data_IF_846542763424
#
_entry.id   IF_846542763424
#
_cell.length_a   1.000
_cell.length_b   1.000
_cell.length_c   1.000
_cell.angle_alpha   90.00
_cell.angle_beta   90.00
_cell.angle_gamma   90.00
#
_symmetry.space_group_name_H-M   'P 1'
#
loop_
_entity.id
_entity.type
_entity.pdbx_description
1 polymer ?
#
# COMPACT_ATOMS: atom_id res chain seq x y z
N UNK A 1 -8.34 79.20 -1.86
CA UNK A 1 -8.10 78.01 -1.57
C UNK A 1 -8.11 77.08 -2.97
N UNK A 2 -8.25 77.62 -3.80
CA UNK A 2 -7.85 76.52 -5.04
C UNK A 2 -6.34 75.75 -5.40
N UNK A 3 -5.75 76.85 -4.48
CA UNK A 3 -4.11 76.62 -5.16
C UNK A 3 -3.91 75.33 -4.40
N UNK A 4 -4.54 75.03 -2.88
CA UNK A 4 -4.68 74.00 -1.87
C UNK A 4 -4.99 72.74 -2.02
N UNK A 5 -6.02 73.00 -3.04
CA UNK A 5 -6.41 71.67 -3.50
C UNK A 5 -5.64 70.92 -4.73
N UNK A 6 -5.09 71.60 -5.36
CA UNK A 6 -4.12 71.49 -6.48
C UNK A 6 -2.58 70.81 -5.42
N UNK A 7 -2.15 71.07 -5.12
CA UNK A 7 -1.26 70.96 -3.63
C UNK A 7 -0.93 69.79 -3.16
N UNK A 8 -2.38 69.56 -2.29
CA UNK A 8 -2.59 68.55 -2.23
C UNK A 8 -3.26 66.92 -3.00
N UNK A 9 -3.34 67.50 -3.83
CA UNK A 9 -3.95 66.37 -5.40
C UNK A 9 -2.23 65.53 -5.30
N UNK A 10 -1.20 66.85 -5.69
CA UNK A 10 -0.36 66.54 -6.05
C UNK A 10 0.65 66.07 -5.21
N UNK A 11 0.75 65.78 -3.70
CA UNK A 11 1.36 65.01 -2.88
C UNK A 11 0.88 64.29 -2.74
N UNK A 12 -0.37 63.88 -2.55
CA UNK A 12 -1.03 62.64 -2.51
C UNK A 12 -0.95 61.66 -3.87
N UNK A 13 -0.74 61.91 -4.94
CA UNK A 13 -0.64 61.05 -6.64
C UNK A 13 0.83 61.35 -6.07
N UNK A 14 2.04 61.91 -5.85
CA UNK A 14 3.10 61.27 -5.14
C UNK A 14 3.22 59.83 -4.66
N UNK A 15 2.61 60.56 -3.11
CA UNK A 15 2.67 59.55 -2.33
C UNK A 15 1.79 58.10 -3.11
N UNK A 16 1.32 58.14 -3.50
CA UNK A 16 0.48 56.93 -4.10
C UNK A 16 1.44 55.98 -5.48
N UNK A 17 2.48 56.53 -5.63
CA UNK A 17 3.90 56.12 -7.07
C UNK A 17 4.39 55.68 -6.03
N UNK A 18 4.93 55.88 -5.33
CA UNK A 18 6.35 55.63 -4.01
C UNK A 18 5.71 54.73 -3.78
N UNK A 19 4.72 54.47 -3.28
CA UNK A 19 4.11 53.35 -2.53
C UNK A 19 4.00 52.18 -3.00
N UNK A 20 3.67 51.75 -4.38
CA UNK A 20 3.31 50.74 -5.36
C UNK A 20 4.79 50.01 -5.72
N UNK A 21 5.84 50.69 -5.68
CA UNK A 21 6.82 50.14 -6.19
C UNK A 21 7.75 49.09 -5.35
N UNK A 22 7.73 48.84 -4.62
CA UNK A 22 7.46 48.06 -3.42
C UNK A 22 7.09 47.08 -2.48
N UNK A 23 6.36 46.12 -3.38
CA UNK A 23 5.05 45.52 -2.87
C UNK A 23 5.74 44.25 -1.88
N UNK A 24 6.77 44.03 -1.08
CA UNK A 24 7.40 43.08 -0.67
C UNK A 24 8.84 43.84 -0.07
N UNK A 25 9.19 44.65 0.02
CA UNK A 25 10.51 44.62 0.74
C UNK A 25 11.56 44.05 0.04
N UNK A 26 12.68 44.45 0.50
CA UNK A 26 13.99 43.73 -0.02
C UNK A 26 13.88 42.15 0.95
N UNK A 27 12.49 41.43 1.30
CA UNK A 27 12.28 40.58 1.90
C UNK A 27 11.95 39.39 0.65
N UNK A 28 13.14 39.52 -0.15
CA UNK A 28 13.35 37.89 -0.59
C UNK A 28 14.44 37.14 -0.17
N UNK A 29 13.46 36.61 0.54
CA UNK A 29 14.68 35.29 1.56
C UNK A 29 15.18 34.60 0.22
N UNK A 30 16.21 34.48 -0.23
CA UNK A 30 16.88 33.50 -0.96
C UNK A 30 16.33 32.17 -0.93
N UNK A 31 15.50 31.44 -1.58
CA UNK A 31 15.37 30.12 -1.18
C UNK A 31 16.24 29.23 -1.91
N UNK A 32 16.77 28.12 -1.69
CA UNK A 32 17.46 27.02 -2.29
C UNK A 32 16.41 26.58 -3.10
N UNK A 33 16.16 26.20 -4.72
CA UNK A 33 15.20 25.60 -4.91
C UNK A 33 16.07 23.78 -5.01
N UNK A 34 14.84 23.12 -4.39
CA UNK A 34 15.74 21.62 -4.10
C UNK A 34 14.98 20.70 -5.56
N UNK A 35 15.01 19.18 -5.14
CA UNK A 35 14.50 18.69 -6.07
C UNK A 35 14.02 17.21 -5.65
N UNK A 36 12.54 17.18 -7.01
CA UNK A 36 11.67 15.71 -6.68
C UNK A 36 11.89 15.16 -7.30
N UNK A 37 11.63 13.56 -7.34
CA UNK A 37 11.14 12.50 -8.76
C UNK A 37 10.14 12.68 -8.69
N UNK A 38 9.81 11.80 -10.27
CA UNK A 38 8.30 10.93 -9.99
C UNK A 38 8.80 10.07 -10.82
N UNK A 39 8.18 8.34 -9.80
CA UNK A 39 8.75 7.27 -10.18
C UNK A 39 7.44 6.84 -10.20
N UNK A 40 7.50 5.97 -11.44
CA UNK A 40 5.76 5.22 -11.87
C UNK A 40 6.48 3.37 -11.73
N UNK A 41 5.67 3.02 -11.00
CA UNK A 41 5.71 1.25 -11.41
C UNK A 41 5.25 0.85 -12.80
N UNK A 42 6.36 -0.43 -13.55
CA UNK A 42 5.65 -0.45 -14.68
C UNK A 42 4.58 -1.32 -14.56
N UNK A 43 3.73 -0.84 -15.86
CA UNK A 43 2.18 -1.93 -15.64
C UNK A 43 2.30 -3.15 -15.34
N UNK A 44 3.04 -4.30 -15.91
CA UNK A 44 3.11 -5.68 -15.70
C UNK A 44 4.23 -6.22 -14.60
N UNK A 45 4.77 -4.88 -13.89
CA UNK A 45 5.98 -5.33 -12.92
C UNK A 45 5.04 -5.80 -11.37
N UNK A 46 5.21 -6.49 -10.33
CA UNK A 46 4.78 -7.21 -9.30
C UNK A 46 4.52 -6.05 -8.84
N UNK A 47 3.67 -6.03 -7.92
CA UNK A 47 3.39 -5.23 -6.73
C UNK A 47 4.08 -5.18 -5.61
N UNK A 48 5.06 -5.80 -5.29
CA UNK A 48 5.33 -6.57 -4.32
C UNK A 48 6.83 -7.66 -4.60
N UNK A 49 7.38 -8.00 -3.54
CA UNK A 49 8.39 -9.29 -3.55
C UNK A 49 7.91 -10.47 -2.93
N UNK A 50 7.56 -11.24 -3.79
CA UNK A 50 7.19 -12.64 -3.84
C UNK A 50 8.13 -13.58 -2.90
N UNK A 51 7.91 -13.51 -1.17
CA UNK A 51 8.61 -14.42 -0.55
C UNK A 51 9.25 -15.92 -0.67
N UNK A 52 8.39 -16.17 -1.55
CA UNK A 52 8.05 -18.22 -1.52
C UNK A 52 9.57 -18.05 -2.62
N UNK A 53 9.03 -17.19 -3.75
CA UNK A 53 9.42 -16.95 -4.81
C UNK A 53 11.02 -16.49 -4.55
N UNK A 54 11.51 -15.37 -4.20
CA UNK A 54 12.90 -15.21 -3.66
C UNK A 54 13.80 -16.33 -2.62
N UNK A 55 12.79 -17.27 -1.56
CA UNK A 55 13.71 -18.31 -0.56
C UNK A 55 13.77 -19.20 -2.23
N UNK A 56 13.34 -19.54 -2.81
CA UNK A 56 13.34 -20.88 -4.21
C UNK A 56 14.42 -20.22 -4.81
N UNK A 57 14.90 -18.89 -4.89
CA UNK A 57 16.06 -18.51 -5.83
C UNK A 57 14.90 -17.88 -7.19
N UNK A 58 13.41 -18.14 -7.23
CA UNK A 58 12.99 -17.73 -8.17
C UNK A 58 13.08 -16.15 -9.04
N UNK A 59 13.15 -15.97 -10.43
CA UNK A 59 13.65 -14.23 -10.06
C UNK A 59 12.38 -13.92 -10.65
N UNK A 60 12.72 -12.48 -9.52
CA UNK A 60 11.66 -11.85 -9.17
C UNK A 60 12.00 -9.99 -9.83
N UNK A 61 11.32 -9.61 -11.07
CA UNK A 61 11.71 -8.53 -11.73
C UNK A 61 10.78 -7.21 -11.07
N UNK A 62 11.60 -6.26 -10.46
CA UNK A 62 10.80 -5.04 -10.12
C UNK A 62 10.89 -4.09 -11.39
N UNK A 63 10.26 -3.60 -12.08
CA UNK A 63 10.31 -2.63 -13.24
C UNK A 63 10.06 -1.15 -12.88
N UNK A 64 10.50 0.10 -13.06
CA UNK A 64 9.91 1.03 -12.91
C UNK A 64 10.54 2.24 -13.80
N UNK A 65 10.10 3.28 -13.96
CA UNK A 65 10.41 4.50 -14.78
C UNK A 65 10.87 5.54 -13.69
N UNK A 66 11.75 6.18 -13.29
CA UNK A 66 12.04 7.67 -12.66
C UNK A 66 12.50 8.97 -13.51
N UNK A 67 11.92 9.60 -13.33
CA UNK A 67 11.58 10.92 -13.60
C UNK A 67 12.03 12.45 -12.74
N UNK A 68 12.62 13.15 -13.33
CA UNK A 68 12.45 14.23 -12.71
C UNK A 68 11.66 15.47 -12.43
N UNK A 69 10.86 15.51 -11.27
CA UNK A 69 9.09 16.27 -11.47
C UNK A 69 9.51 17.76 -11.17
N UNK A 70 10.60 18.19 -10.34
CA UNK A 70 11.02 19.29 -10.06
C UNK A 70 12.08 19.37 -9.44
N UNK A 71 13.25 20.92 -10.50
CA UNK A 71 13.96 20.54 -10.32
C UNK A 71 15.29 20.73 -11.18
N UNK A 72 16.38 20.83 -10.92
CA UNK A 72 17.92 21.42 -11.37
C UNK A 72 18.83 19.97 -10.92
N UNK A 73 19.00 19.01 -10.75
CA UNK A 73 20.00 18.38 -9.74
C UNK A 73 21.21 18.25 -10.72
N UNK A 74 22.66 18.39 -10.05
CA UNK A 74 23.67 18.27 -10.76
C UNK A 74 23.90 16.35 -11.21
N UNK A 75 23.36 15.76 -10.38
CA UNK A 75 23.55 14.35 -10.02
C UNK A 75 22.58 13.48 -9.57
N UNK A 76 22.12 12.23 -9.86
CA UNK A 76 20.87 12.05 -9.47
C UNK A 76 21.49 10.28 -8.90
N UNK A 77 21.20 10.02 -7.92
CA UNK A 77 21.41 8.18 -7.36
C UNK A 77 19.89 7.99 -7.16
N UNK A 78 20.02 6.62 -7.64
CA UNK A 78 18.28 5.69 -7.48
C UNK A 78 18.80 4.76 -5.73
N UNK A 79 17.87 5.40 -4.70
CA UNK A 79 18.35 4.64 -3.37
C UNK A 79 17.20 3.83 -2.86
N UNK A 80 17.78 2.68 -2.72
CA UNK A 80 17.19 0.86 -1.64
C UNK A 80 17.09 1.80 -0.41
N UNK A 81 15.71 1.60 0.34
CA UNK A 81 15.69 1.45 1.57
C UNK A 81 15.47 0.41 1.80
N UNK A 82 15.77 -0.65 2.93
CA UNK A 82 15.63 -1.84 3.52
C UNK A 82 14.69 -1.61 4.95
N UNK A 83 13.55 -1.88 5.10
CA UNK A 83 12.98 -2.09 6.28
C UNK A 83 12.37 -3.37 6.75
N UNK A 84 13.54 -3.66 7.77
CA UNK A 84 12.81 -4.80 8.26
C UNK A 84 11.76 -4.88 8.74
N UNK A 85 10.84 -5.83 9.27
CA UNK A 85 9.52 -6.21 9.65
C UNK A 85 9.64 -6.10 12.02
N UNK A 86 10.97 -6.28 11.44
CA UNK A 86 11.87 -6.28 13.38
C UNK A 86 11.91 -4.63 13.75
N UNK A 87 11.87 -3.56 12.66
CA UNK A 87 12.62 -2.27 13.05
C UNK A 87 13.65 -1.77 12.09
N UNK A 88 14.63 -2.82 12.06
CA UNK A 88 15.76 -2.40 11.51
C UNK A 88 15.67 -2.04 10.19
N UNK A 89 16.88 -0.47 9.53
CA UNK A 89 16.58 0.09 8.47
C UNK A 89 17.96 -0.12 7.86
N UNK A 90 18.17 -0.50 6.22
CA UNK A 90 19.27 -0.51 5.61
C UNK A 90 19.15 0.32 4.56
N UNK A 91 20.27 0.88 4.12
CA UNK A 91 19.95 1.50 2.68
C UNK A 91 21.42 1.31 1.37
N UNK A 92 20.98 1.09 0.44
CA UNK A 92 21.68 1.21 -0.21
C UNK A 92 22.18 1.90 -1.40
N UNK A 93 23.09 2.40 -2.42
CA UNK A 93 23.03 3.04 -3.85
C UNK A 93 22.59 1.82 -4.71
N UNK A 94 21.22 1.74 -5.01
CA UNK A 94 21.10 0.57 -6.26
C UNK A 94 21.86 0.96 -7.48
N UNK A 95 21.72 2.33 -7.99
CA UNK A 95 22.11 3.25 -9.65
C UNK A 95 22.71 4.17 -8.88
N UNK A 96 23.92 4.54 -9.27
CA UNK A 96 24.52 5.72 -9.06
C UNK A 96 24.87 6.32 -10.44
N UNK A 97 24.55 8.01 -10.25
CA UNK A 97 24.64 8.86 -10.96
C UNK A 97 24.20 8.80 -12.70
N UNK A 98 22.65 8.35 -12.49
CA UNK A 98 21.82 7.61 -13.74
C UNK A 98 21.62 9.22 -14.50
N UNK A 99 21.19 8.98 -15.61
CA UNK A 99 20.19 10.33 -16.52
C UNK A 99 18.96 10.22 -16.36
N UNK A 100 18.15 10.85 -16.06
CA UNK A 100 17.01 10.95 -16.32
C UNK A 100 15.74 11.96 -17.02
N UNK A 101 15.16 11.48 -17.46
CA UNK A 101 14.32 10.26 -17.38
C UNK A 101 14.81 8.72 -17.63
N UNK A 102 14.41 7.55 -17.20
CA UNK A 102 15.41 6.49 -17.44
C UNK A 102 14.33 4.66 -16.58
N UNK A 103 14.03 4.12 -17.76
CA UNK A 103 13.34 2.92 -17.04
C UNK A 103 14.50 1.84 -16.55
N UNK A 104 14.42 1.55 -14.88
CA UNK A 104 14.87 0.82 -14.13
C UNK A 104 14.38 -0.84 -14.11
N UNK A 105 15.22 -1.82 -13.67
CA UNK A 105 14.84 -3.12 -13.84
C UNK A 105 16.10 -4.04 -12.60
N UNK A 106 15.64 -4.02 -11.56
CA UNK A 106 15.83 -4.44 -10.43
C UNK A 106 15.53 -6.18 -10.02
N UNK A 107 16.38 -6.96 -10.24
CA UNK A 107 15.77 -7.97 -9.56
C UNK A 107 16.35 -8.88 -7.89
N UNK A 108 15.40 -9.95 -7.57
CA UNK A 108 15.75 -9.95 -6.29
C UNK A 108 17.06 -10.23 -6.02
N UNK A 109 18.05 -10.90 -6.98
CA UNK A 109 19.56 -10.91 -6.62
C UNK A 109 19.97 -9.80 -6.93
N UNK A 110 19.79 -8.73 -7.59
CA UNK A 110 20.36 -7.28 -7.20
C UNK A 110 19.86 -6.67 -6.07
N UNK A 111 18.48 -6.58 -5.14
CA UNK A 111 18.55 -6.26 -4.31
C UNK A 111 19.27 -7.10 -2.90
N UNK A 112 19.39 -8.19 -2.66
CA UNK A 112 20.19 -9.70 -2.25
C UNK A 112 21.81 -8.49 -2.38
N UNK A 113 22.18 -8.31 -3.29
CA UNK A 113 23.74 -7.88 -3.79
C UNK A 113 23.72 -6.54 -3.37
N UNK A 114 22.85 -5.67 -2.87
CA UNK A 114 23.02 -4.21 -2.81
C UNK A 114 23.09 -4.00 -1.28
N UNK A 115 22.48 -4.56 -0.34
CA UNK A 115 22.22 -4.89 1.18
C UNK A 115 22.97 -6.14 1.30
N UNK A 116 24.32 -5.22 2.47
CA UNK A 116 24.73 -6.13 2.85
C UNK A 116 24.65 -7.40 4.07
N UNK A 117 23.49 -6.75 4.83
CA UNK A 117 22.90 -7.22 5.88
C UNK A 117 21.81 -8.55 5.12
N UNK A 118 21.42 -8.07 4.00
CA UNK A 118 21.12 -9.47 3.18
C UNK A 118 21.58 -10.81 2.30
N UNK A 119 21.70 -11.63 2.88
CA UNK A 119 22.98 -12.80 2.55
C UNK A 119 22.05 -13.30 1.06
N UNK A 120 20.69 -13.75 1.45
CA UNK A 120 20.09 -14.65 0.53
C UNK A 120 18.53 -13.97 -0.13
N UNK A 121 17.82 -14.33 -0.56
CA UNK A 121 16.62 -14.48 -0.39
C UNK A 121 15.44 -14.58 0.32
N UNK A 122 15.98 -15.79 1.17
CA UNK A 122 15.57 -16.17 2.27
C UNK A 122 15.59 -15.46 3.58
N UNK A 123 16.56 -14.30 3.60
CA UNK A 123 16.28 -13.04 4.55
C UNK A 123 15.50 -11.97 4.34
N UNK A 124 14.18 -12.34 2.95
CA UNK A 124 13.98 -11.34 2.55
C UNK A 124 12.53 -11.99 3.11
N UNK A 125 11.99 -11.62 4.79
CA UNK A 125 10.82 -11.96 5.36
C UNK A 125 9.57 -11.14 5.29
N UNK A 126 8.59 -12.11 5.31
CA UNK A 126 6.91 -11.45 5.21
C UNK A 126 6.83 -10.04 6.22
N UNK A 127 6.69 -9.30 5.62
CA UNK A 127 5.81 -7.58 6.46
C UNK A 127 7.55 -6.67 6.45
N UNK A 128 8.55 -6.89 5.74
CA UNK A 128 9.55 -6.45 4.92
C UNK A 128 9.28 -5.52 4.40
N UNK A 129 10.09 -4.76 3.90
CA UNK A 129 9.76 -3.13 2.87
C UNK A 129 10.96 -2.99 1.79
N UNK A 130 10.61 -2.81 1.02
CA UNK A 130 12.08 -2.12 -0.11
C UNK A 130 11.26 -0.93 -0.79
N UNK A 131 11.75 0.00 0.09
CA UNK A 131 11.13 1.04 -0.28
C UNK A 131 12.17 2.00 -1.59
N UNK A 132 11.80 2.16 -2.92
CA UNK A 132 13.23 2.90 -3.49
C UNK A 132 12.77 4.17 -3.99
N UNK A 133 13.72 5.43 -3.90
CA UNK A 133 13.37 6.91 -4.03
C UNK A 133 14.95 6.85 -4.79
N UNK A 134 14.91 8.50 -4.30
CA UNK A 134 16.46 8.95 -5.25
C UNK A 134 16.73 10.38 -4.29
N UNK A 135 18.41 9.82 -4.80
CA UNK A 135 19.07 10.99 -3.82
C UNK A 135 19.44 11.95 -5.27
N UNK A 136 19.51 13.44 -4.91
CA UNK A 136 19.67 14.39 -5.40
C UNK A 136 21.12 14.99 -5.03
N UNK A 137 21.99 15.10 -6.14
CA UNK A 137 23.15 16.42 -5.54
C UNK A 137 23.08 17.63 -6.21
N UNK A 138 22.96 18.43 -5.90
CA UNK A 138 22.46 19.66 -6.40
C UNK A 138 23.79 20.26 -7.12
N UNK A 139 23.57 21.56 -7.85
CA UNK A 139 25.03 22.39 -8.31
C UNK A 139 25.42 23.11 -7.50
N UNK A 140 25.31 23.33 -6.02
CA UNK A 140 25.98 24.00 -5.58
C UNK A 140 26.59 22.67 -4.71
N UNK A 141 26.61 21.67 -4.82
CA UNK A 141 26.86 20.41 -3.99
C UNK A 141 26.38 19.73 -2.76
N UNK A 142 25.09 20.42 -2.53
CA UNK A 142 24.08 20.18 -1.45
C UNK A 142 23.27 18.78 -2.38
N UNK A 143 23.38 17.99 -1.06
CA UNK A 143 22.25 16.72 -1.02
C UNK A 143 21.27 16.44 -0.66
N UNK A 144 20.01 16.50 -1.46
CA UNK A 144 18.66 15.82 -1.27
C UNK A 144 18.41 14.85 -0.56
N UNK A 145 18.61 13.91 0.41
CA UNK A 145 17.33 12.80 0.20
C UNK A 145 16.20 12.31 0.70
N UNK A 146 14.99 11.92 -0.16
CA UNK A 146 13.91 11.93 -0.44
C UNK A 146 13.46 11.18 0.92
N UNK A 147 13.86 9.89 1.36
CA UNK A 147 13.56 9.58 2.90
C UNK A 147 14.96 9.45 3.43
N UNK A 148 14.74 9.62 4.41
CA UNK A 148 16.35 9.67 5.41
C UNK A 148 16.72 8.75 6.02
N UNK A 149 18.00 8.48 6.15
CA UNK A 149 19.04 7.06 6.10
C UNK A 149 18.30 6.46 7.05
N UNK A 150 17.19 7.17 8.30
CA UNK A 150 16.62 6.00 8.92
C UNK A 150 15.43 5.67 9.06
N UNK A 151 15.13 5.55 7.88
CA UNK A 151 13.54 5.43 6.96
C UNK A 151 12.39 5.73 7.47
N UNK A 152 13.04 7.29 8.25
CA UNK A 152 11.71 8.42 8.42
C UNK A 152 11.65 8.93 7.03
N UNK A 153 10.05 8.65 6.65
CA UNK A 153 9.29 9.75 5.40
C UNK A 153 9.25 10.84 6.32
N UNK A 154 10.53 11.76 5.75
CA UNK A 154 10.24 13.23 6.50
C UNK A 154 11.81 14.23 6.05
N UNK A 155 12.33 13.44 5.54
CA UNK A 155 13.34 14.03 4.30
C UNK A 155 12.96 15.32 3.67
N UNK A 156 11.53 15.26 3.32
CA UNK A 156 10.88 16.21 2.37
C UNK A 156 10.05 17.05 3.36
N UNK A 157 9.63 18.39 2.62
CA UNK A 157 7.88 18.76 3.19
C UNK A 157 7.13 18.20 2.87
N UNK A 158 5.80 18.83 3.95
CA UNK A 158 4.71 17.99 3.43
C UNK A 158 3.84 18.20 2.13
N UNK A 159 4.37 19.14 1.77
CA UNK A 159 3.70 19.44 0.54
C UNK A 159 4.29 18.55 -0.40
N UNK A 160 5.52 18.15 -0.15
CA UNK A 160 5.86 17.22 -1.00
C UNK A 160 5.88 15.42 -0.77
N UNK A 161 5.48 15.33 0.71
CA UNK A 161 4.98 13.73 1.25
C UNK A 161 3.26 13.60 0.49
N UNK A 162 2.95 14.66 0.42
CA UNK A 162 1.39 14.23 0.35
C UNK A 162 0.82 14.76 -0.86
N UNK A 163 1.74 15.45 -1.98
CA UNK A 163 1.46 15.77 -3.31
C UNK A 163 0.90 14.48 -4.20
N UNK A 164 -0.25 14.66 -5.24
CA UNK A 164 -1.21 13.87 -5.80
C UNK A 164 -0.31 13.57 -7.36
N UNK A 165 0.21 14.76 -7.24
CA UNK A 165 0.83 15.17 -9.13
C UNK A 165 1.92 14.10 -9.63
N UNK A 166 2.91 13.54 -8.62
CA UNK A 166 4.16 13.04 -8.80
C UNK A 166 4.45 12.30 -7.06
N UNK A 167 4.94 10.82 -7.61
CA UNK A 167 5.26 9.94 -6.77
C UNK A 167 6.66 9.67 -6.74
N UNK A 168 7.01 10.03 -4.80
CA UNK A 168 8.38 9.90 -4.27
C UNK A 168 8.95 9.18 -3.73
N UNK A 169 8.73 8.14 -3.67
CA UNK A 169 8.64 6.93 -3.17
C UNK A 169 8.20 5.72 -3.85
N UNK A 170 8.70 4.47 -4.48
CA UNK A 170 7.92 3.22 -4.69
C UNK A 170 8.43 2.25 -3.20
N UNK A 171 7.31 1.45 -2.88
CA UNK A 171 7.31 0.81 -1.69
C UNK A 171 7.19 -1.00 -2.18
N UNK A 172 7.39 -1.56 -2.36
CA UNK A 172 7.64 -3.31 -2.16
C UNK A 172 7.97 -3.84 -1.37
N UNK A 173 6.33 -4.35 -0.70
CA UNK A 173 6.16 -4.96 0.38
C UNK A 173 7.10 -6.59 0.45
N UNK A 174 7.38 -7.27 0.97
CA UNK A 174 8.03 -8.59 0.88
C UNK A 174 6.40 -9.72 1.76
N UNK A 175 6.13 -10.05 0.59
CA UNK A 175 4.62 -10.88 1.21
C UNK A 175 4.81 -12.04 0.24
N UNK A 176 4.15 -13.00 0.30
CA UNK A 176 3.98 -14.59 -0.44
C UNK A 176 2.02 -13.90 -1.54
N UNK A 177 2.46 -14.52 -2.23
CA UNK A 177 1.65 -14.60 -3.51
C UNK A 177 0.65 -15.55 -3.33
N UNK A 178 -0.41 -14.29 -2.44
CA UNK A 178 -1.85 -15.34 -2.41
C UNK A 178 -2.60 -15.41 -3.50
N UNK A 179 -3.45 -16.35 -3.75
CA UNK A 179 -4.18 -16.57 -5.16
C UNK A 179 -5.22 -17.31 -4.25
N UNK A 180 -6.26 -16.60 -3.83
CA UNK A 180 -7.46 -16.81 -2.83
C UNK A 180 -8.88 -16.46 -3.68
N UNK A 181 -7.99 -15.62 -4.72
CA UNK A 181 -9.16 -14.91 -5.71
C UNK A 181 -10.45 -15.51 -6.09
N UNK A 182 -11.65 -15.46 -6.57
CA UNK A 182 -12.46 -16.46 -7.54
C UNK A 182 -13.30 -16.36 -6.78
N UNK A 183 -14.45 -17.31 -7.40
CA UNK A 183 -16.19 -17.42 -6.75
C UNK A 183 -16.16 -18.89 -5.96
N UNK A 184 -16.56 -18.76 -4.93
CA UNK A 184 -16.30 -20.48 -4.49
C UNK A 184 -17.69 -20.98 -3.30
N UNK A 185 -18.10 -22.12 -3.86
CA UNK A 185 -19.30 -22.53 -3.42
C UNK A 185 -19.39 -22.78 -2.05
N UNK A 186 -19.77 -22.98 -1.40
CA UNK A 186 -19.74 -23.25 0.54
C UNK A 186 -20.98 -23.84 0.37
N UNK A 187 -20.90 -24.55 1.64
CA UNK A 187 -21.90 -25.26 2.23
C UNK A 187 -22.02 -24.99 3.89
N UNK A 188 -22.46 -24.23 4.48
CA UNK A 188 -22.62 -23.81 5.66
C UNK A 188 -23.44 -24.30 6.81
N UNK A 189 -22.99 -24.37 8.07
CA UNK A 189 -23.61 -25.52 8.74
C UNK A 189 -23.80 -24.77 10.50
N UNK A 190 -24.03 -25.79 11.74
CA UNK A 190 -24.21 -25.11 12.67
C UNK A 190 -24.19 -23.96 12.98
N UNK A 191 -25.59 -22.77 11.85
CA UNK A 191 -25.41 -21.54 11.96
C UNK A 191 -26.29 -20.59 13.43
N UNK A 192 -25.72 -20.16 14.21
CA UNK A 192 -25.89 -19.39 15.89
C UNK A 192 -25.80 -18.08 15.05
N UNK A 193 -27.33 -17.55 15.83
CA UNK A 193 -27.46 -15.92 16.01
C UNK A 193 -27.89 -15.82 16.85
N UNK A 194 -26.87 -14.49 17.71
CA UNK A 194 -27.57 -14.51 19.45
C UNK A 194 -28.60 -13.85 19.51
N UNK A 195 -29.38 -13.88 18.65
CA UNK A 195 -31.47 -13.01 18.63
C UNK A 195 -31.84 -13.47 17.48
N UNK A 196 -32.25 -14.69 16.99
CA UNK A 196 -32.86 -15.55 16.33
C UNK A 196 -33.22 -16.67 16.04
N UNK A 197 -33.79 -17.33 15.23
CA UNK A 197 -33.78 -18.76 14.79
C UNK A 197 -33.44 -19.54 13.62
N UNK A 198 -31.82 -19.92 13.78
CA UNK A 198 -31.05 -20.23 12.31
C UNK A 198 -31.87 -21.38 12.16
N UNK A 199 -31.91 -21.78 10.78
CA UNK A 199 -32.14 -23.01 10.40
C UNK A 199 -31.55 -24.33 10.57
N UNK A 200 -32.43 -25.85 10.67
CA UNK A 200 -31.36 -26.80 11.00
C UNK A 200 -30.90 -27.73 10.62
N UNK A 201 -30.84 -27.06 9.42
CA UNK A 201 -29.60 -27.65 7.93
C UNK A 201 -28.93 -26.66 7.63
N UNK A 202 -28.42 -27.48 6.42
CA UNK A 202 -27.10 -26.83 5.82
C UNK A 202 -27.29 -25.85 5.01
N UNK A 203 -27.19 -24.96 4.95
CA UNK A 203 -27.32 -23.64 3.97
C UNK A 203 -26.09 -23.61 2.58
N UNK A 204 -26.41 -23.84 1.54
CA UNK A 204 -25.44 -23.56 0.09
C UNK A 204 -25.49 -22.59 -0.46
N UNK A 205 -24.78 -21.89 -0.79
CA UNK A 205 -24.44 -20.67 -1.77
C UNK A 205 -22.99 -20.63 -2.37
N UNK A 206 -22.86 -18.95 -2.62
CA UNK A 206 -21.26 -18.77 -3.36
C UNK A 206 -20.96 -17.57 -2.60
N UNK A 207 -19.67 -17.85 -2.68
CA UNK A 207 -19.09 -16.11 -2.16
C UNK A 207 -17.88 -15.92 -3.11
N UNK A 208 -17.72 -14.59 -3.33
CA UNK A 208 -16.97 -14.09 -3.93
C UNK A 208 -15.43 -13.39 -3.75
N UNK A 209 -14.38 -14.03 -3.87
CA UNK A 209 -13.39 -12.93 -3.06
C UNK A 209 -12.82 -12.62 -4.29
N UNK A 210 -12.99 -11.00 -4.28
CA UNK A 210 -12.32 -10.17 -5.26
C UNK A 210 -10.51 -9.27 -5.09
N UNK A 211 -9.40 -9.68 -5.23
CA UNK A 211 -8.13 -9.70 -5.49
C UNK A 211 -7.94 -8.07 -5.54
N UNK A 212 -7.19 -7.65 -3.81
CA UNK A 212 -7.42 -5.83 -3.83
C UNK A 212 -5.46 -5.83 -4.15
N UNK A 213 -5.15 -6.76 -4.51
CA UNK A 213 -3.64 -6.44 -3.97
C UNK A 213 -2.94 -6.72 -2.81
N UNK A 214 -1.81 -7.32 -2.82
CA UNK A 214 -1.01 -7.52 -1.63
C UNK A 214 -1.29 -8.47 -0.51
N UNK A 215 -2.01 -9.80 -1.19
CA UNK A 215 -2.76 -10.09 -0.15
C UNK A 215 -4.19 -10.27 0.50
N UNK A 216 -4.80 -8.86 -0.06
CA UNK A 216 -5.60 -8.62 0.47
C UNK A 216 -7.28 -8.77 -0.36
N UNK A 217 -7.74 -9.47 0.28
CA UNK A 217 -9.44 -10.27 -0.52
C UNK A 217 -10.61 -9.25 0.50
N UNK A 218 -11.40 -8.68 -0.98
CA UNK A 218 -12.68 -8.23 -0.67
C UNK A 218 -13.80 -9.40 -0.38
N UNK A 219 -14.36 -9.62 0.64
CA UNK A 219 -15.19 -10.71 0.32
C UNK A 219 -17.16 -10.32 0.25
N UNK A 220 -17.56 -10.98 -0.26
CA UNK A 220 -19.07 -10.78 -0.76
C UNK A 220 -20.14 -11.03 0.57
N UNK A 221 -19.22 -12.18 1.39
CA UNK A 221 -19.95 -12.46 2.81
C UNK A 221 -19.01 -12.80 3.32
N UNK A 222 -19.13 -12.24 4.57
CA UNK A 222 -18.17 -12.22 5.72
C UNK A 222 -19.04 -13.64 6.43
N UNK A 223 -20.41 -13.58 6.27
CA UNK A 223 -21.20 -14.81 7.41
C UNK A 223 -21.50 -15.96 6.42
N UNK A 224 -21.10 -16.10 5.20
CA UNK A 224 -21.37 -17.28 4.46
C UNK A 224 -22.77 -17.65 4.47
N UNK A 225 -23.79 -17.01 3.82
CA UNK A 225 -25.40 -17.12 3.59
C UNK A 225 -25.92 -16.80 4.57
N UNK A 226 -25.53 -16.75 5.95
CA UNK A 226 -26.02 -16.35 7.23
C UNK A 226 -27.22 -15.62 7.07
N UNK A 227 -26.97 -14.25 7.00
CA UNK A 227 -27.77 -13.11 6.99
C UNK A 227 -29.35 -13.59 6.14
N UNK A 228 -29.20 -13.77 4.70
CA UNK A 228 -30.30 -14.31 3.94
C UNK A 228 -30.46 -15.71 4.58
N UNK A 229 -30.86 -16.25 5.48
CA UNK A 229 -31.55 -17.20 6.06
C UNK A 229 -32.51 -16.66 7.19
N UNK A 230 -33.19 -17.77 8.03
CA UNK A 230 -34.21 -17.76 8.79
C UNK A 230 -33.39 -16.77 10.17
N UNK A 231 -32.12 -16.50 10.32
CA UNK A 231 -31.35 -15.87 11.06
C UNK A 231 -32.01 -14.43 11.46
N UNK A 232 -31.65 -13.77 9.73
CA UNK A 232 -31.49 -12.49 9.78
C UNK A 232 -33.07 -11.75 9.09
N UNK A 233 -32.85 -12.64 7.63
CA UNK A 233 -33.63 -12.63 6.92
C UNK A 233 -33.43 -11.35 6.20
N UNK A 234 -32.04 -11.35 5.58
CA UNK A 234 -31.10 -10.19 5.20
C UNK A 234 -30.62 -9.85 3.65
N UNK A 235 -29.82 -8.96 3.49
CA UNK A 235 -28.95 -8.92 2.82
C UNK A 235 -27.68 -9.64 3.06
N UNK A 236 -26.51 -10.35 2.43
CA UNK A 236 -25.05 -10.73 2.48
C UNK A 236 -24.28 -9.73 3.94
N UNK A 237 -23.67 -10.45 4.69
CA UNK A 237 -22.80 -9.90 5.74
C UNK A 237 -21.68 -8.90 4.70
N UNK A 238 -21.57 -7.66 4.48
CA UNK A 238 -20.90 -7.27 3.62
C UNK A 238 -20.46 -5.67 3.63
N UNK A 239 -19.51 -5.29 3.17
CA UNK A 239 -19.21 -4.00 3.44
C UNK A 239 -17.95 -3.62 2.13
N UNK A 240 -17.66 -2.39 1.76
CA UNK A 240 -16.88 -1.84 1.13
C UNK A 240 -15.53 -2.21 2.18
N UNK A 241 -15.37 -2.59 3.48
CA UNK A 241 -14.56 -2.64 4.04
C UNK A 241 -14.45 -4.23 4.70
N UNK A 242 -15.32 -5.27 3.72
CA UNK A 242 -15.70 -6.56 4.18
C UNK A 242 -14.46 -7.36 3.50
N UNK A 243 -13.09 -7.11 4.26
CA UNK A 243 -11.82 -7.81 3.77
C UNK A 243 -11.25 -8.27 4.68
N UNK A 244 -10.52 -9.69 4.08
CA UNK A 244 -9.54 -10.97 4.90
C UNK A 244 -8.10 -10.13 4.15
N UNK A 245 -6.86 -10.81 5.12
CA UNK A 245 -5.80 -10.76 4.11
C UNK A 245 -4.88 -12.26 4.51
N UNK A 246 -4.48 -12.71 3.08
CA UNK A 246 -3.51 -13.78 3.29
C UNK A 246 -2.12 -13.35 3.01
N UNK A 247 -1.57 -13.90 4.40
CA UNK A 247 0.13 -13.53 4.43
C UNK A 247 0.52 -14.90 4.65
N UNK A 248 1.14 -15.53 3.54
CA UNK A 248 1.96 -16.71 3.26
C UNK A 248 1.02 -17.69 4.07
N UNK A 249 0.22 -18.20 3.64
CA UNK A 249 -0.81 -18.82 3.76
C UNK A 249 -1.96 -18.98 4.92
N UNK A 250 -1.23 -17.57 6.08
CA UNK A 250 -2.24 -17.46 6.91
C UNK A 250 -3.51 -16.18 6.84
N UNK A 251 -4.63 -17.41 6.63
CA UNK A 251 -5.81 -15.97 6.91
C UNK A 251 -5.83 -15.64 8.18
N UNK A 252 -5.70 -14.06 7.98
CA UNK A 252 -6.04 -13.09 9.25
C UNK A 252 -7.29 -12.53 8.55
N UNK A 253 -8.23 -12.87 9.00
CA UNK A 253 -9.56 -12.45 9.03
C UNK A 253 -9.81 -10.99 9.53
N UNK A 254 -10.35 -10.02 8.81
CA UNK A 254 -10.44 -8.83 9.30
C UNK A 254 -11.49 -8.02 8.65
N UNK A 255 -11.86 -7.13 8.54
CA UNK A 255 -12.70 -6.10 7.90
C UNK A 255 -14.09 -6.24 8.75
N UNK A 256 -14.99 -5.70 7.95
CA UNK A 256 -16.57 -4.80 8.49
C UNK A 256 -17.52 -5.12 7.86
N UNK A 257 -18.03 -5.80 8.47
CA UNK A 257 -19.55 -6.04 7.10
C UNK A 257 -20.60 -4.35 7.24
N UNK A 258 -21.62 -4.30 6.40
CA UNK A 258 -22.45 -3.45 6.58
C UNK A 258 -22.87 -2.69 8.01
N UNK A 259 -22.90 -3.48 9.16
CA UNK A 259 -23.43 -2.70 10.39
C UNK A 259 -22.18 -2.48 10.88
N UNK A 260 -20.73 -2.86 10.68
CA UNK A 260 -19.62 -2.41 11.18
C UNK A 260 -19.10 -3.19 12.59
N UNK A 261 -19.70 -4.50 11.94
CA UNK A 261 -19.41 -5.78 12.57
C UNK A 261 -18.33 -6.60 12.31
N UNK A 262 -16.71 -7.01 13.36
CA UNK A 262 -15.95 -7.69 12.78
C UNK A 262 -15.72 -9.55 13.08
N UNK A 263 -15.12 -9.89 12.30
CA UNK A 263 -15.69 -11.40 11.92
C UNK A 263 -14.03 -11.66 12.32
N UNK A 264 -14.19 -13.20 12.72
CA UNK A 264 -13.09 -13.73 13.06
C UNK A 264 -13.27 -15.04 12.26
N UNK A 265 -12.17 -15.57 11.36
CA UNK A 265 -12.24 -17.01 11.38
C UNK A 265 -10.99 -17.74 11.25
N UNK A 266 -11.58 -18.93 11.36
CA UNK A 266 -10.56 -19.93 12.27
C UNK A 266 -10.83 -21.35 10.91
N UNK A 267 -9.81 -21.43 10.07
CA UNK A 267 -9.24 -22.35 8.95
C UNK A 267 -9.20 -23.62 10.03
N UNK A 268 -10.15 -25.21 9.61
CA UNK A 268 -10.05 -26.12 10.61
C UNK A 268 -9.26 -27.18 9.80
N UNK A 269 -9.28 -27.11 8.71
CA UNK A 269 -8.83 -28.09 7.50
C UNK A 269 -8.20 -27.38 6.01
N UNK A 270 -7.77 -27.97 5.25
CA UNK A 270 -7.41 -27.75 4.05
C UNK A 270 -7.19 -29.30 3.46
N UNK A 271 -8.29 -29.91 2.47
CA UNK A 271 -8.08 -31.11 1.34
C UNK A 271 -8.30 -31.00 0.12
N UNK A 272 -7.31 -31.12 -0.39
CA UNK A 272 -7.18 -30.92 -1.92
C UNK A 272 -8.64 -29.15 -1.67
N UNK A 273 -9.42 -29.44 -2.73
CA UNK A 273 -10.11 -28.03 -3.35
C UNK A 273 -11.23 -28.01 -2.31
N UNK A 274 -11.17 -28.57 -0.85
CA UNK A 274 -12.14 -28.16 0.57
C UNK A 274 -11.37 -27.35 1.29
N UNK A 275 -12.02 -26.66 2.16
CA UNK A 275 -11.60 -25.90 2.94
C UNK A 275 -12.82 -25.62 4.06
N UNK A 276 -12.13 -26.33 5.47
CA UNK A 276 -12.75 -26.09 6.35
C UNK A 276 -12.70 -24.77 7.42
N UNK A 277 -13.55 -23.81 7.74
CA UNK A 277 -13.23 -23.02 9.10
C UNK A 277 -14.75 -22.67 9.45
N UNK A 278 -14.00 -22.20 11.13
CA UNK A 278 -15.64 -22.14 11.89
C UNK A 278 -15.33 -20.95 11.90
N UNK A 279 -16.73 -19.35 11.97
CA UNK A 279 -16.65 -18.40 12.42
C UNK A 279 -17.41 -17.89 12.91
N UNK A 280 -16.97 -16.36 13.72
CA UNK A 280 -17.90 -15.71 14.56
C UNK A 280 -17.30 -14.09 14.38
N UNK A 281 -18.60 -13.76 15.14
CA UNK A 281 -18.45 -11.63 15.08
C UNK A 281 -18.85 -11.52 16.27
N UNK A 282 -18.57 -10.26 16.90
CA UNK A 282 -18.33 -9.69 17.91
C UNK A 282 -19.86 -8.96 18.32
N UNK A 283 -20.68 -9.44 17.23
CA UNK A 283 -22.51 -9.60 18.05
C UNK A 283 -22.86 -10.68 18.24
N UNK A 284 -22.01 -11.78 18.01
CA UNK A 284 -22.47 -13.29 18.91
C UNK A 284 -23.09 -14.17 17.75
N UNK A 285 -22.53 -13.93 16.45
CA UNK A 285 -23.09 -15.26 15.76
C UNK A 285 -22.08 -15.81 15.53
N UNK A 286 -22.28 -17.26 14.86
CA UNK A 286 -21.58 -17.70 14.14
C UNK A 286 -21.84 -19.21 13.22
N UNK A 287 -20.47 -19.74 12.67
CA UNK A 287 -21.09 -20.82 12.09
C UNK A 287 -19.86 -21.83 10.99
N UNK A 288 -20.23 -22.62 10.77
CA UNK A 288 -19.32 -23.59 10.18
C UNK A 288 -19.34 -23.22 8.86
N UNK A 289 -18.31 -23.52 8.02
CA UNK A 289 -18.83 -23.53 6.78
C UNK A 289 -17.45 -24.74 6.10
N UNK A 290 -17.91 -24.94 5.04
CA UNK A 290 -16.41 -25.70 3.73
C UNK A 290 -16.77 -25.03 3.04
N UNK A 291 -15.85 -24.50 2.37
CA UNK A 291 -15.47 -24.04 0.89
C UNK A 291 -15.08 -24.89 -0.06
N UNK A 292 -15.78 -24.89 -1.37
CA UNK A 292 -15.08 -25.21 -1.97
C UNK A 292 -14.57 -24.58 -3.49
N UNK A 293 -12.90 -24.83 -3.81
CA UNK A 293 -12.18 -23.37 -4.45
C UNK A 293 -12.94 -23.82 -5.77
N UNK A 294 -13.10 -22.21 -6.60
CA UNK A 294 -13.65 -22.24 -7.51
C UNK A 294 -12.82 -23.26 -8.96
N UNK A 295 -14.16 -23.88 -9.65
CA UNK A 295 -13.26 -24.95 -10.58
C UNK A 295 -13.01 -26.05 -9.96
N UNK A 296 -12.97 -26.29 -8.54
CA UNK A 296 -12.44 -27.62 -7.98
C UNK A 296 -10.67 -27.72 -7.98
N UNK A 297 -10.01 -26.48 -8.14
CA UNK A 297 -8.91 -26.93 -8.05
C UNK A 297 -8.62 -26.56 -6.47
N UNK A 298 -7.22 -26.98 -6.32
CA UNK A 298 -6.71 -27.59 -4.93
C UNK A 298 -6.41 -25.82 -4.01
N UNK A 299 -7.13 -25.89 -2.83
CA UNK A 299 -6.02 -24.69 -2.02
C UNK A 299 -5.06 -24.63 -2.18
N UNK A 300 -4.01 -23.73 -1.86
CA UNK A 300 -2.73 -23.99 -1.04
C UNK A 300 -2.77 -24.37 0.58
N UNK A 301 -1.70 -24.50 0.51
CA UNK A 301 -1.33 -24.94 2.01
C UNK A 301 -1.42 -24.09 2.78
N UNK A 302 -3.03 -23.90 3.30
CA UNK A 302 -2.95 -23.14 4.48
C UNK A 302 -3.02 -23.36 5.55
N UNK A 303 -2.84 -22.57 6.55
CA UNK A 303 -2.41 -22.65 7.91
C UNK A 303 -3.89 -23.33 8.44
N UNK A 304 -3.80 -24.09 9.54
CA UNK A 304 -4.80 -24.35 10.05
C UNK A 304 -4.78 -24.67 11.74
N UNK A 305 -5.76 -24.19 12.13
CA UNK A 305 -6.16 -24.46 13.97
C UNK A 305 -6.66 -25.26 14.43
#
# INVERSE_FOLDING_TARGET
>A
MKKIKTILLIIATITFTVSCEDDGGTSVIPLEEGAAPNLVKATSAPAFIDQVKAQNGEPITLEFNVSIAQGNPASTDIIGVYTTFAGPVYNAVLFSNVTLPQDFSLTTADVVAAFSEIDSGADLQVGDMLTITTRFTMPDGTILDIVSPDGVKGGTGTNIQTTVLFTTVLNYPVSCTSNLGGTHSFVSSNLQAITGTCPSGDVSGTVTWTDQGGGIYLTSDLGFGQYGTTCWSDSPATSGGATFSDACNLIISGGQDQYGLTYTWVITDVNGPEMSLSWSNDYGDSGDVVLTREGGVDWPDLFTQ
#
